data_IF_570126398935
#
_entry.id   IF_570126398935
#
_cell.length_a   1.000
_cell.length_b   1.000
_cell.length_c   1.000
_cell.angle_alpha   90.00
_cell.angle_beta   90.00
_cell.angle_gamma   90.00
#
_symmetry.space_group_name_H-M   'P 1'
#
loop_
_entity.id
_entity.type
_entity.pdbx_description
1 polymer ?
#
# COMPACT_ATOMS: atom_id res chain seq x y z
N UNK A 1 -17.09 -6.05 -8.80
CA UNK A 1 -15.48 -6.41 -8.56
C UNK A 1 -14.82 -5.69 -7.72
N UNK A 2 -13.60 -6.03 -7.01
CA UNK A 2 -12.81 -5.44 -6.01
C UNK A 2 -11.44 -4.47 -6.97
N UNK A 3 -10.99 -4.06 -6.80
CA UNK A 3 -10.13 -2.92 -6.92
C UNK A 3 -8.78 -2.91 -5.98
N UNK A 4 -7.46 -2.79 -6.93
CA UNK A 4 -6.69 -3.08 -6.39
C UNK A 4 -5.27 -1.73 -6.59
N UNK A 5 -4.80 -1.14 -5.59
CA UNK A 5 -4.25 0.47 -5.98
C UNK A 5 -2.87 -0.42 -5.38
N UNK A 6 -1.55 -0.17 -6.41
CA UNK A 6 -0.49 -0.49 -6.26
C UNK A 6 0.69 0.77 -6.47
N UNK A 7 0.99 0.46 -5.59
CA UNK A 7 1.94 1.31 -5.45
C UNK A 7 3.24 1.23 -5.41
N UNK A 8 4.11 1.97 -6.12
CA UNK A 8 6.00 1.51 -6.44
C UNK A 8 7.09 2.82 -5.47
N UNK A 9 7.39 2.08 -4.93
CA UNK A 9 8.42 2.94 -4.19
C UNK A 9 9.92 2.43 -4.47
N UNK A 10 10.94 3.57 -3.94
CA UNK A 10 12.13 3.14 -3.97
C UNK A 10 13.15 3.62 -3.05
N UNK A 11 14.03 2.98 -2.72
CA UNK A 11 15.04 3.73 -1.96
C UNK A 11 14.46 3.53 -0.60
N UNK A 12 14.14 2.04 -0.36
CA UNK A 12 13.06 1.12 0.94
C UNK A 12 14.39 0.21 1.43
N UNK A 13 14.76 0.89 2.41
CA UNK A 13 15.65 0.48 3.74
C UNK A 13 15.09 -0.96 4.18
N UNK A 14 16.11 -1.96 4.65
CA UNK A 14 15.37 -2.92 5.32
C UNK A 14 14.82 -1.98 6.39
N UNK A 15 15.67 -1.70 7.36
CA UNK A 15 15.24 -1.12 8.90
C UNK A 15 13.85 -0.14 8.56
N UNK A 16 13.65 0.56 7.48
CA UNK A 16 12.38 1.47 7.09
C UNK A 16 11.17 0.46 7.08
N UNK A 17 11.70 -0.64 6.65
CA UNK A 17 10.52 -1.76 5.76
C UNK A 17 10.12 -2.49 7.07
N UNK A 18 10.92 -2.88 7.73
CA UNK A 18 10.31 -3.71 9.17
C UNK A 18 10.45 -2.45 9.95
N UNK A 19 10.46 -1.36 10.37
CA UNK A 19 9.67 -0.33 11.48
C UNK A 19 8.05 0.08 10.62
N UNK A 20 7.96 -0.23 9.24
CA UNK A 20 6.73 -0.18 8.92
C UNK A 20 6.04 -1.10 9.06
N UNK A 21 6.69 -2.22 9.16
CA UNK A 21 5.63 -3.55 9.30
C UNK A 21 5.34 -3.50 10.62
N UNK A 22 5.63 -3.36 11.45
CA UNK A 22 5.73 -3.29 12.76
C UNK A 22 4.78 -2.34 13.04
N UNK A 23 4.62 -1.03 12.62
CA UNK A 23 3.56 -0.17 12.99
C UNK A 23 2.08 -0.73 12.41
N UNK A 24 2.11 -1.25 11.16
CA UNK A 24 1.39 -1.69 11.02
C UNK A 24 0.62 -3.24 11.47
N UNK A 25 1.35 -4.03 12.30
CA UNK A 25 0.70 -5.16 13.00
C UNK A 25 -0.06 -4.54 14.31
N UNK A 26 0.52 -3.45 14.47
CA UNK A 26 0.64 -2.73 15.88
C UNK A 26 -1.04 -1.95 15.96
N UNK A 27 -1.70 -1.79 14.83
CA UNK A 27 -2.94 -1.27 14.58
C UNK A 27 -2.50 0.13 13.80
N UNK A 28 -2.07 0.73 13.68
CA UNK A 28 -1.06 2.31 13.76
C UNK A 28 -1.73 2.11 11.59
N UNK A 29 -2.91 2.26 11.57
CA UNK A 29 -2.92 2.17 9.98
C UNK A 29 -3.97 3.34 10.28
N UNK A 30 -3.86 4.19 8.55
CA UNK A 30 -5.17 4.95 8.70
C UNK A 30 -6.57 4.75 8.39
N UNK A 31 -6.93 5.36 9.38
CA UNK A 31 -8.42 5.10 9.43
C UNK A 31 -9.66 5.55 8.89
N UNK A 32 -9.24 6.50 8.03
CA UNK A 32 -10.08 6.87 6.64
C UNK A 32 -9.59 6.02 5.32
N UNK A 33 -9.09 5.36 5.22
CA UNK A 33 -8.47 4.00 4.47
C UNK A 33 -9.49 3.24 4.41
N UNK A 34 -10.43 2.87 3.74
CA UNK A 34 -11.68 1.64 3.70
C UNK A 34 -10.73 0.80 2.52
N UNK A 35 -9.79 -0.01 3.14
CA UNK A 35 -8.76 -1.28 2.63
C UNK A 35 -9.38 -2.26 2.89
N UNK A 36 -9.70 -3.38 2.34
CA UNK A 36 -10.07 -4.76 2.55
C UNK A 36 -8.69 -6.06 3.24
N UNK A 37 -8.11 -5.52 2.81
CA UNK A 37 -6.55 -6.14 3.04
C UNK A 37 -5.23 -4.97 2.19
N UNK A 38 -4.13 -5.18 2.95
CA UNK A 38 -3.03 -4.47 2.75
C UNK A 38 -1.79 -5.42 2.46
N UNK A 39 -1.17 -5.67 1.20
CA UNK A 39 -0.41 -6.67 1.45
C UNK A 39 1.19 -5.81 0.89
N UNK A 40 2.26 -6.28 1.92
CA UNK A 40 3.47 -5.24 1.33
C UNK A 40 4.67 -5.99 0.92
N UNK A 41 5.10 -5.65 -0.39
CA UNK A 41 6.48 -6.64 -0.67
C UNK A 41 8.02 -5.92 -0.18
N UNK A 42 8.53 -6.87 -0.74
CA UNK A 42 9.87 -5.84 -0.21
C UNK A 42 10.77 -6.37 -1.34
N UNK A 43 12.30 -5.75 -1.45
CA UNK A 43 12.77 -6.14 -2.29
C UNK A 43 14.17 -5.65 -1.46
N UNK A 44 15.04 -6.00 -0.52
CA UNK A 44 16.07 -5.79 0.32
C UNK A 44 17.51 -5.46 -0.36
N UNK A 45 17.48 -6.49 -1.44
CA UNK A 45 18.50 -5.83 -2.16
C UNK A 45 19.07 -4.37 -3.08
N UNK A 46 17.21 -4.40 -3.77
CA UNK A 46 17.40 -3.15 -4.71
C UNK A 46 16.44 -1.98 -3.92
N UNK A 47 16.62 -2.19 -2.64
CA UNK A 47 15.93 -1.71 -1.93
C UNK A 47 14.72 -0.90 -2.82
N UNK A 48 13.69 -1.69 -3.24
CA UNK A 48 12.58 -1.52 -3.46
C UNK A 48 11.27 -1.90 -2.88
N UNK A 49 10.14 -1.19 -2.99
CA UNK A 49 8.97 -2.01 -2.55
C UNK A 49 7.86 -1.82 -3.33
N UNK A 50 6.83 -2.54 -3.31
CA UNK A 50 5.33 -2.20 -3.95
C UNK A 50 4.38 -2.67 -3.03
N UNK A 51 3.44 -1.76 -2.57
CA UNK A 51 2.32 -1.84 -1.79
C UNK A 51 1.26 -1.85 -1.94
N UNK A 52 0.48 -3.20 -1.96
CA UNK A 52 -0.86 -3.13 -2.76
C UNK A 52 -1.93 -3.41 -1.73
N UNK A 53 -3.03 -2.32 -2.17
CA UNK A 53 -4.08 -2.23 -1.28
C UNK A 53 -5.36 -2.45 -2.00
N UNK A 54 -6.54 -3.71 -1.23
CA UNK A 54 -7.36 -3.83 -2.20
C UNK A 54 -8.68 -3.05 -1.62
N UNK A 55 -9.92 -2.67 -2.24
CA UNK A 55 -11.13 -2.42 -2.08
C UNK A 55 -11.98 -2.89 -3.02
N UNK A 56 -12.86 -2.64 -2.05
CA UNK A 56 -14.42 -3.58 -2.23
C UNK A 56 -15.17 -2.63 -3.64
N UNK A 57 -15.12 -1.51 -3.55
CA UNK A 57 -15.95 -0.54 -4.31
C UNK A 57 -15.19 0.84 -5.15
N UNK A 58 -15.63 0.82 -6.41
CA UNK A 58 -15.17 2.34 -6.79
C UNK A 58 -14.75 3.46 -5.51
N UNK A 59 -15.84 3.57 -4.56
CA UNK A 59 -16.13 4.54 -4.18
C UNK A 59 -15.29 4.75 -3.29
N UNK A 60 -14.94 3.30 -2.33
CA UNK A 60 -14.28 2.82 -1.21
C UNK A 60 -12.24 3.45 -1.72
N UNK A 61 -12.19 2.65 -3.39
CA UNK A 61 -10.86 2.98 -3.78
C UNK A 61 -10.59 4.57 -3.97
N UNK A 62 -11.39 5.74 -4.43
CA UNK A 62 -11.21 6.79 -4.49
C UNK A 62 -10.62 7.31 -3.48
N UNK A 63 -11.96 7.35 -2.55
CA UNK A 63 -11.43 7.72 -0.69
C UNK A 63 -10.13 7.23 -0.25
N UNK A 64 -9.53 6.34 -0.16
CA UNK A 64 -8.47 5.83 -0.16
C UNK A 64 -6.94 6.63 -1.01
N UNK A 65 -7.06 6.20 -2.15
CA UNK A 65 -6.64 6.95 -3.02
C UNK A 65 -6.25 8.68 -2.35
N UNK A 66 -7.18 9.15 -2.29
CA UNK A 66 -7.15 10.84 -1.90
C UNK A 66 -6.33 10.87 -0.92
N UNK A 67 -6.92 10.19 0.59
CA UNK A 67 -6.05 9.90 1.11
C UNK A 67 -4.47 9.83 0.98
N UNK A 68 -4.44 9.04 0.81
CA UNK A 68 -2.67 8.07 0.62
C UNK A 68 -1.92 8.98 -0.10
N UNK A 69 -2.79 9.66 -1.15
CA UNK A 69 -2.05 10.79 -2.21
C UNK A 69 -1.70 12.04 -1.30
N UNK A 70 -2.18 11.83 -0.39
CA UNK A 70 -2.07 13.43 0.33
C UNK A 70 -1.01 13.21 1.65
N UNK A 71 -0.93 11.67 1.81
CA UNK A 71 0.11 11.51 2.81
C UNK A 71 1.63 12.02 2.37
N UNK A 72 2.39 13.25 4.01
CA UNK A 72 3.65 13.01 3.47
C UNK A 72 4.92 12.78 3.12
N UNK A 73 6.04 12.86 2.54
CA UNK A 73 6.55 11.63 2.37
C UNK A 73 7.43 10.98 3.49
N UNK A 74 7.48 11.40 4.69
CA UNK A 74 7.94 11.05 5.62
C UNK A 74 7.03 9.45 6.41
N UNK A 75 5.65 9.73 5.90
CA UNK A 75 4.85 8.79 6.10
C UNK A 75 5.09 7.44 5.22
N UNK A 76 5.57 7.78 4.32
CA UNK A 76 5.70 6.54 3.28
C UNK A 76 6.99 5.82 2.89
N UNK A 77 7.11 4.81 2.88
CA UNK A 77 8.24 4.07 2.93
C UNK A 77 9.28 4.00 2.32
N UNK A 78 9.56 4.90 1.18
CA UNK A 78 10.67 5.72 0.36
C UNK A 78 9.89 6.95 -0.50
N UNK A 79 10.70 6.68 -1.71
CA UNK A 79 10.10 7.88 -2.74
C UNK A 79 9.21 6.61 -3.85
N UNK A 80 7.94 7.64 -4.29
CA UNK A 80 6.83 6.46 -4.56
C UNK A 80 7.24 7.01 -6.10
N UNK A 81 7.13 5.65 -7.02
CA UNK A 81 7.85 5.94 -8.73
C UNK A 81 6.26 5.63 -9.18
N UNK A 82 4.99 5.30 -8.68
CA UNK A 82 4.38 4.63 -9.52
C UNK A 82 3.06 4.13 -8.59
N UNK A 83 1.57 4.63 -9.35
CA UNK A 83 0.54 4.41 -8.65
C UNK A 83 -0.31 3.85 -9.57
N UNK A 84 -0.80 2.70 -9.37
CA UNK A 84 -1.29 2.21 -10.72
C UNK A 84 -3.20 1.47 -9.99
N UNK A 85 -4.08 1.31 -11.01
CA UNK A 85 -5.63 1.21 -10.07
C UNK A 85 -5.11 -0.31 -11.08
N UNK A 86 -6.11 -1.27 -10.50
CA UNK A 86 -6.02 -2.22 -11.32
C UNK A 86 -7.93 -3.18 -10.84
N UNK A 87 -8.04 -3.88 -11.83
CA UNK A 87 -9.28 -4.76 -11.48
C UNK A 87 -8.94 -5.83 -10.71
N UNK A 88 -9.20 -6.47 -9.91
CA UNK A 88 -9.26 -7.97 -9.35
C UNK A 88 -10.49 -8.56 -9.61
N UNK A 89 -10.09 -9.45 -10.91
CA UNK A 89 -10.78 -10.57 -11.73
C UNK A 89 -10.86 -11.79 -10.77
N UNK A 90 -9.84 -12.10 -10.19
CA UNK A 90 -9.39 -13.09 -9.55
C UNK A 90 -9.06 -13.31 -8.33
N UNK A 91 -9.49 -13.80 -7.14
CA UNK A 91 -8.60 -13.72 -6.15
C UNK A 91 -8.98 -15.22 -5.32
N UNK A 92 -7.91 -16.02 -5.33
CA UNK A 92 -8.09 -17.42 -4.58
C UNK A 92 -7.42 -17.35 -3.44
N UNK A 93 -7.72 -18.31 -1.97
CA UNK A 93 -6.75 -18.49 -1.05
C UNK A 93 -6.99 -20.39 -1.74
N UNK A 94 -5.94 -20.66 -1.55
CA UNK A 94 -5.56 -22.54 -2.07
C UNK A 94 -5.96 -23.11 -0.26
#
# INVERSE_FOLDING_TARGET
>A
MALARVVSFEGVSKERMEELAREMREGDRPEDVPATEVVMLHDPEAEKSVVILFFETEDDYRRGDEVLSAMPADDTPGRRTSVTKYDVPIRMTP
#
